data_IF_965021762747
#
_entry.id   IF_965021762747
#
_cell.length_a   1.000
_cell.length_b   1.000
_cell.length_c   1.000
_cell.angle_alpha   90.00
_cell.angle_beta   90.00
_cell.angle_gamma   90.00
#
_symmetry.space_group_name_H-M   'P 1'
#
loop_
_entity.id
_entity.type
_entity.pdbx_description
1 polymer ?
#
# COMPACT_ATOMS: atom_id res chain seq x y z
N UNK A 1 11.86 3.65 1.98
CA UNK A 1 10.47 2.89 1.76
C UNK A 1 10.23 3.26 0.77
N UNK A 2 9.75 2.45 -0.13
CA UNK A 2 9.23 2.07 -1.17
C UNK A 2 7.90 0.87 -1.89
N UNK A 3 6.96 1.27 -2.66
CA UNK A 3 5.97 0.11 -2.39
C UNK A 3 5.51 -0.11 -4.19
N UNK A 4 4.79 -0.83 -4.72
CA UNK A 4 4.54 -1.24 -5.65
C UNK A 4 3.25 -2.23 -5.60
N UNK A 5 1.82 -1.72 -6.24
CA UNK A 5 0.84 -2.46 -6.55
C UNK A 5 0.74 -3.49 -7.77
N UNK A 6 0.38 -4.33 -7.79
CA UNK A 6 0.19 -5.07 -8.99
C UNK A 6 -1.29 -5.59 -9.00
N UNK A 7 -2.30 -5.51 -9.73
CA UNK A 7 -3.48 -5.71 -9.67
C UNK A 7 -3.89 -7.08 -10.68
N UNK A 8 -3.67 -8.09 -9.94
CA UNK A 8 -3.99 -9.17 -10.25
C UNK A 8 -4.91 -9.53 -10.46
N UNK A 9 -6.36 -8.73 -10.77
CA UNK A 9 -7.78 -9.27 -11.36
C UNK A 9 -7.24 -9.30 -12.77
N UNK A 10 -6.45 -8.29 -13.36
CA UNK A 10 -6.32 -7.83 -14.78
C UNK A 10 -4.73 -8.36 -15.13
N UNK A 11 -4.12 -8.38 -13.96
CA UNK A 11 -2.31 -8.48 -14.38
C UNK A 11 -1.79 -7.72 -14.95
N UNK A 12 -1.83 -6.48 -14.15
CA UNK A 12 -1.64 -5.11 -14.73
C UNK A 12 -0.54 -4.45 -13.33
N UNK A 13 0.00 -3.61 -13.73
CA UNK A 13 0.37 -2.37 -12.25
C UNK A 13 -0.67 -1.87 -12.05
N UNK A 14 -1.03 -1.76 -10.37
CA UNK A 14 -2.17 -0.99 -9.73
C UNK A 14 -2.21 0.82 -9.84
N UNK A 15 -2.28 1.00 -11.08
CA UNK A 15 -2.64 2.54 -11.13
C UNK A 15 -3.57 3.45 -10.60
N UNK A 16 -3.27 4.38 -9.53
CA UNK A 16 -4.56 5.64 -9.25
C UNK A 16 -4.88 4.56 -8.11
N UNK A 17 -3.91 4.16 -7.32
CA UNK A 17 -4.63 3.55 -5.72
C UNK A 17 -3.60 4.17 -4.79
N UNK A 18 -4.86 4.70 -4.19
CA UNK A 18 -4.53 5.82 -3.10
C UNK A 18 -3.79 5.16 -1.73
N UNK A 19 -2.79 5.46 -1.32
CA UNK A 19 -2.26 4.80 0.11
C UNK A 19 -2.05 5.77 1.32
N UNK A 20 -1.97 5.50 2.32
CA UNK A 20 -1.61 6.30 3.50
C UNK A 20 -0.96 6.00 4.14
N UNK A 21 0.32 7.00 3.96
CA UNK A 21 1.36 5.91 5.24
C UNK A 21 1.38 7.11 6.65
N UNK A 22 1.47 6.34 7.68
CA UNK A 22 1.42 6.80 8.87
C UNK A 22 2.41 6.39 9.99
N UNK A 23 2.77 6.82 10.78
CA UNK A 23 4.02 6.36 12.08
C UNK A 23 2.87 5.83 13.02
N UNK A 24 3.63 4.79 14.16
CA UNK A 24 2.86 4.73 15.03
C UNK A 24 4.11 5.51 16.37
N UNK A 25 3.27 6.92 16.82
CA UNK A 25 4.07 7.44 17.78
C UNK A 25 3.61 8.34 19.07
N UNK A 26 4.04 8.29 20.27
CA UNK A 26 2.63 8.44 21.37
C UNK A 26 1.61 7.44 21.78
N UNK A 27 1.56 6.12 21.11
CA UNK A 27 0.59 5.48 21.62
C UNK A 27 -0.71 5.08 20.31
N UNK A 28 -0.41 5.95 19.50
CA UNK A 28 -1.45 6.45 18.11
C UNK A 28 -0.33 6.38 16.98
N UNK A 29 -1.43 6.36 15.80
CA UNK A 29 -1.06 6.28 14.53
C UNK A 29 -1.39 7.41 13.71
N UNK A 30 -0.21 7.88 13.19
CA UNK A 30 -0.02 9.29 12.69
C UNK A 30 0.01 9.71 10.98
N UNK A 31 -1.03 9.87 10.60
CA UNK A 31 -0.74 10.07 9.17
C UNK A 31 0.54 10.92 8.85
N UNK A 32 1.44 10.44 8.20
CA UNK A 32 2.37 10.88 7.58
C UNK A 32 2.52 11.97 6.01
N UNK A 33 1.94 11.17 5.55
CA UNK A 33 1.68 11.50 3.92
C UNK A 33 0.65 10.46 2.80
N UNK A 34 -0.18 11.02 2.18
CA UNK A 34 -0.94 10.46 1.25
C UNK A 34 -0.31 10.22 -0.15
N UNK A 35 -0.48 9.28 -1.19
CA UNK A 35 0.31 8.85 -1.92
C UNK A 35 -0.98 8.43 -3.05
N UNK A 36 -0.64 8.37 -4.49
CA UNK A 36 -1.74 7.64 -5.20
C UNK A 36 -0.80 7.26 -6.19
N UNK A 37 -0.44 6.20 -6.77
CA UNK A 37 0.28 4.95 -7.40
C UNK A 37 0.46 5.66 -8.70
N UNK A 38 1.43 5.28 -9.07
CA UNK A 38 1.41 6.25 -10.83
C UNK A 38 1.40 4.91 -11.83
N UNK A 39 1.63 4.96 -13.09
CA UNK A 39 0.99 4.18 -14.48
C UNK A 39 2.21 2.70 -14.09
N UNK A 40 2.96 2.39 -13.34
CA UNK A 40 3.70 1.66 -13.10
C UNK A 40 3.31 1.17 -11.83
N UNK A 41 1.98 1.43 -11.22
CA UNK A 41 1.75 0.54 -9.66
C UNK A 41 2.86 1.04 -8.66
N UNK A 42 3.63 2.17 -8.89
CA UNK A 42 4.71 2.46 -7.84
C UNK A 42 4.15 4.36 -7.62
N UNK A 43 5.18 4.77 -6.76
CA UNK A 43 5.14 5.92 -6.17
C UNK A 43 6.10 6.84 -6.83
N UNK A 44 5.93 8.05 -7.03
CA UNK A 44 6.67 8.84 -8.17
C UNK A 44 8.03 9.23 -7.28
N UNK A 45 8.03 9.16 -6.08
CA UNK A 45 8.65 9.81 -4.67
C UNK A 45 8.73 8.23 -4.16
N UNK A 46 10.26 8.00 -3.40
CA UNK A 46 9.92 7.37 -1.95
C UNK A 46 8.80 7.56 -1.09
N UNK A 47 7.75 6.86 -0.56
CA UNK A 47 7.38 6.60 0.40
C UNK A 47 7.94 7.61 1.79
N UNK A 48 9.28 6.97 2.00
CA UNK A 48 10.03 7.41 3.05
C UNK A 48 11.41 7.84 2.45
N UNK A 49 12.25 8.77 2.30
CA UNK A 49 13.67 8.93 1.77
C UNK A 49 14.86 8.28 2.21
N UNK A 50 15.82 7.98 2.27
CA UNK A 50 17.09 7.29 3.21
C UNK A 50 16.78 9.04 4.25
N UNK A 51 17.00 10.14 3.86
CA UNK A 51 17.06 11.55 5.35
C UNK A 51 16.16 11.57 5.78
N UNK A 52 14.66 11.04 5.57
CA UNK A 52 14.12 11.02 6.66
C UNK A 52 13.57 9.87 6.93
N UNK A 53 14.11 8.53 6.93
CA UNK A 53 14.19 6.90 7.57
C UNK A 53 14.21 7.21 9.47
N UNK A 54 13.51 6.63 9.76
CA UNK A 54 13.51 6.76 11.06
C UNK A 54 13.34 4.99 11.88
N UNK A 55 14.39 4.53 12.55
CA UNK A 55 13.70 3.36 13.08
C UNK A 55 12.23 3.49 14.37
N UNK A 56 11.35 3.20 13.44
CA UNK A 56 10.01 2.99 14.56
C UNK A 56 8.90 1.54 13.35
N UNK A 57 7.57 1.92 13.99
CA UNK A 57 6.69 0.98 13.33
C UNK A 57 6.02 1.71 11.94
N UNK A 58 5.48 1.82 11.05
CA UNK A 58 4.86 1.87 10.08
C UNK A 58 3.81 1.58 9.64
N UNK A 59 3.10 1.83 8.88
CA UNK A 59 1.61 1.85 8.41
C UNK A 59 1.58 2.13 7.01
N UNK A 60 1.40 1.02 6.12
CA UNK A 60 0.61 1.84 4.30
C UNK A 60 -0.61 0.87 4.62
N UNK A 61 -1.60 2.22 4.49
CA UNK A 61 -2.98 1.91 4.38
C UNK A 61 -3.52 1.79 2.86
N UNK A 62 -3.40 0.69 2.04
CA UNK A 62 -3.95 0.97 0.66
C UNK A 62 -5.46 0.66 0.40
N UNK A 63 -5.54 1.44 -0.06
CA UNK A 63 -7.42 1.95 -0.49
C UNK A 63 -7.77 0.81 -1.73
N UNK A 64 -7.58 -0.84 -1.23
CA UNK A 64 -8.43 -1.94 -2.37
C UNK A 64 -9.13 -1.44 -2.42
N UNK A 65 -10.30 -1.57 -1.82
CA UNK A 65 -11.90 -1.65 -1.78
C UNK A 65 -12.35 -0.32 -3.19
N UNK A 66 -11.64 1.01 -2.82
CA UNK A 66 -12.43 2.40 -3.98
C UNK A 66 -11.73 1.68 -5.17
N UNK A 67 -10.31 1.74 -5.14
CA UNK A 67 -9.67 1.16 -6.43
C UNK A 67 -10.36 0.49 -7.64
N UNK A 68 -11.02 -0.82 -6.75
CA UNK A 68 -11.68 -2.26 -7.22
C UNK A 68 -13.42 -1.11 -7.60
N UNK A 69 -13.65 -0.19 -6.82
CA UNK A 69 -15.06 0.39 -6.46
C UNK A 69 -15.89 0.32 -8.43
N UNK A 70 -14.74 1.15 -9.10
CA UNK A 70 -15.32 1.27 -10.38
C UNK A 70 -15.66 -0.09 -11.67
N UNK A 71 -15.09 -0.75 -11.02
CA UNK A 71 -15.39 -2.45 -11.60
C UNK A 71 -16.57 -2.95 -11.03
N UNK A 72 -16.92 -2.86 -9.67
CA UNK A 72 -17.95 -3.62 -9.37
C UNK A 72 -19.41 -4.09 -9.77
N UNK A 73 -19.42 -3.21 -10.50
CA UNK A 73 -20.71 -3.35 -11.30
C UNK A 73 -20.79 -4.81 -12.31
N UNK A 74 -19.71 -4.82 -12.75
CA UNK A 74 -19.52 -6.03 -13.40
C UNK A 74 -19.18 -7.30 -13.03
N UNK A 75 -19.19 -7.15 -11.60
CA UNK A 75 -18.19 -8.31 -10.30
C UNK A 75 -19.76 -8.85 -10.10
N UNK A 76 -19.65 -10.64 -9.18
CA UNK A 76 -20.76 -10.66 -8.58
C UNK A 76 -20.62 -9.76 -7.39
N UNK A 77 -21.92 -9.46 -6.72
CA UNK A 77 -21.89 -8.87 -5.50
C UNK A 77 -21.06 -8.93 -4.42
N UNK A 78 -21.10 -10.59 -4.44
CA UNK A 78 -20.12 -10.73 -3.50
C UNK A 78 -18.34 -11.01 -3.76
N UNK A 79 -18.35 -10.99 -4.68
CA UNK A 79 -16.38 -10.32 -5.30
C UNK A 79 -15.65 -9.64 -4.65
N UNK A 80 -16.34 -8.61 -4.00
CA UNK A 80 -15.34 -7.44 -3.11
C UNK A 80 -15.63 -7.67 -1.68
N UNK A 81 -14.83 -8.73 -1.89
CA UNK A 81 -14.42 -9.41 0.14
C UNK A 81 -13.50 -8.26 0.66
N UNK A 82 -12.61 -8.00 0.42
CA UNK A 82 -11.47 -6.98 0.70
C UNK A 82 -12.12 -5.55 0.84
N UNK A 83 -11.71 -5.51 2.18
CA UNK A 83 -12.59 -4.17 2.88
C UNK A 83 -11.83 -2.87 1.88
N UNK A 84 -12.48 -1.92 1.97
CA UNK A 84 -12.04 -0.90 1.72
C UNK A 84 -10.71 0.00 1.98
N UNK A 85 -9.80 -0.76 3.14
CA UNK A 85 -8.40 -0.23 3.21
C UNK A 85 -7.86 -1.30 4.38
N UNK A 86 -7.19 -2.00 3.54
CA UNK A 86 -6.12 -3.49 4.18
C UNK A 86 -4.77 -2.53 4.91
N UNK A 87 -4.85 -2.10 6.17
CA UNK A 87 -3.57 -1.72 6.59
C UNK A 87 -2.26 -3.11 6.81
N UNK A 88 -1.25 -2.59 5.95
CA UNK A 88 -0.29 -2.97 6.48
C UNK A 88 0.89 -2.19 7.16
N UNK A 89 1.26 -3.48 8.15
CA UNK A 89 1.92 -2.50 9.09
C UNK A 89 3.33 -3.70 9.77
N UNK A 90 4.41 -2.56 9.56
CA UNK A 90 5.76 -3.31 9.36
C UNK A 90 6.96 -2.22 10.27
N UNK A 91 8.01 -3.13 10.59
CA UNK A 91 8.68 -2.10 11.44
C UNK A 91 10.35 -1.88 10.76
N UNK A 92 10.81 -0.39 10.77
CA UNK A 92 11.82 -0.28 10.05
C UNK A 92 12.70 -0.72 11.43
N UNK A 93 13.56 -1.14 11.25
CA UNK A 93 14.60 -1.10 12.06
C UNK A 93 16.23 -1.13 11.93
N UNK A 94 16.80 -0.80 10.87
CA UNK A 94 17.67 -0.28 10.54
C UNK A 94 17.81 0.72 9.87
N UNK A 95 17.83 2.10 9.48
CA UNK A 95 17.74 3.20 8.83
C UNK A 95 18.78 2.89 7.48
N UNK A 96 19.74 1.68 7.95
CA UNK A 96 20.97 2.08 6.67
C UNK A 96 20.17 0.65 5.20
N UNK A 97 19.06 0.12 6.02
CA UNK A 97 18.51 -0.94 4.91
C UNK A 97 17.43 -0.07 3.85
N UNK A 98 17.37 -0.72 2.53
CA UNK A 98 16.04 -0.07 1.76
C UNK A 98 14.77 -1.37 2.60
N UNK A 99 13.66 -1.06 2.61
CA UNK A 99 12.67 -1.67 2.85
C UNK A 99 11.94 -1.42 1.54
N UNK A 100 10.85 -2.60 1.20
CA UNK A 100 10.39 -2.65 -0.44
C UNK A 100 8.95 -3.72 0.06
N UNK A 101 7.99 -2.62 -0.10
CA UNK A 101 6.48 -3.46 1.04
C UNK A 101 5.86 -2.97 -0.66
N UNK A 102 5.52 -4.70 -1.06
CA UNK A 102 4.61 -5.00 -2.61
C UNK A 102 3.47 -5.24 -2.29
N UNK A 103 2.35 -4.92 -2.74
CA UNK A 103 1.08 -5.21 -2.53
C UNK A 103 0.72 -5.86 -3.95
N UNK A 104 0.33 -7.47 -3.78
CA UNK A 104 -0.85 -7.92 -4.88
C UNK A 104 -2.26 -7.68 -4.70
N UNK A 105 -2.98 -7.69 -5.40
CA UNK A 105 -4.26 -7.36 -4.95
C UNK A 105 -5.28 -8.20 -6.29
N UNK A 106 -6.54 -8.60 -5.68
CA UNK A 106 -7.71 -8.45 -6.32
C UNK A 106 -8.64 -8.06 -5.44
N UNK A 107 -9.97 -7.97 -5.89
CA UNK A 107 -11.18 -7.73 -4.84
C UNK A 107 -11.73 -8.70 -3.78
N UNK A 108 -11.12 -10.06 -3.72
CA UNK A 108 -11.23 -10.27 -2.81
C UNK A 108 -10.01 -11.18 -1.86
N UNK A 109 -8.69 -10.66 -2.49
CA UNK A 109 -7.63 -11.33 -1.62
C UNK A 109 -6.53 -9.80 -1.61
N UNK A 110 -5.83 -10.06 -0.94
CA UNK A 110 -4.40 -9.34 -0.47
C UNK A 110 -2.99 -9.87 -0.09
N UNK A 111 -2.22 -9.85 -0.58
CA UNK A 111 -0.84 -10.09 -0.35
C UNK A 111 0.25 -9.46 0.20
N UNK A 112 0.76 -9.26 1.31
CA UNK A 112 2.19 -8.28 0.77
C UNK A 112 3.36 -9.37 1.51
N UNK A 113 4.61 -9.05 1.26
CA UNK A 113 5.81 -9.08 2.00
C UNK A 113 6.97 -7.97 1.63
N UNK A 114 8.06 -8.50 2.30
CA UNK A 114 9.47 -7.56 2.16
C UNK A 114 9.62 -8.11 1.04
N UNK A 115 10.04 -6.98 0.22
CA UNK A 115 10.62 -7.00 -1.35
C UNK A 115 12.12 -6.70 -1.37
N UNK A 116 12.76 -7.44 -2.26
CA UNK A 116 14.27 -7.06 -2.54
C UNK A 116 14.80 -4.93 -2.94
#
# INVERSE_FOLDING_TARGET
ITTHVLDNLVGRPGAGMRIDFSVFEGGSWKLLKTLVTNADGRTDQPVLSPAEAKVGQYELAFHIGDFYAPQAAKLPPDAQFIDRVAPVRFSLFDTSQHYHVPMLCTPWSCATYRGS
#
